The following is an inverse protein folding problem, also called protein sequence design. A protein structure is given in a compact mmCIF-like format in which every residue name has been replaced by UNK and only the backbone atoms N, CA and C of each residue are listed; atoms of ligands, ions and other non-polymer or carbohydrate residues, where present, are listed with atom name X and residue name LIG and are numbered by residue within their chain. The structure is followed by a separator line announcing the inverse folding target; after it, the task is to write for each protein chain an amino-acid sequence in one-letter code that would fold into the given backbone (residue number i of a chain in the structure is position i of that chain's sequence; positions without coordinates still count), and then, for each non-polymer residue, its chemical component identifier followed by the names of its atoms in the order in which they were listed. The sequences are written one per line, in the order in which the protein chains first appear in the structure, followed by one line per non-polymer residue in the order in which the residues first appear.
data_IF_554307153358
#
_entry.id   IF_554307153358
#
_cell.length_a   1.000
_cell.length_b   1.000
_cell.length_c   1.000
_cell.angle_alpha   90.00
_cell.angle_beta   90.00
_cell.angle_gamma   90.00
#
_symmetry.space_group_name_H-M   'P 1'
#
loop_
_entity.id
_entity.type
_entity.pdbx_description
1 polymer ?
#
# COMPACT_ATOMS: atom_id res chain seq x y z
N UNK A 1 -16.20 -20.50 33.93
CA UNK A 1 -15.99 -20.02 32.74
C UNK A 1 -15.13 -19.64 31.74
N UNK A 2 -16.19 -20.53 30.53
CA UNK A 2 -15.55 -20.84 29.62
C UNK A 2 -14.77 -20.23 28.91
N UNK A 3 -13.59 -19.85 28.14
CA UNK A 3 -13.31 -18.96 27.43
C UNK A 3 -13.23 -19.46 26.31
N UNK A 4 -14.48 -18.42 25.52
CA UNK A 4 -14.50 -18.41 24.17
C UNK A 4 -13.46 -18.30 23.42
N UNK A 5 -12.55 -18.55 22.96
CA UNK A 5 -10.84 -18.48 22.07
C UNK A 5 -11.73 -17.50 20.85
N UNK A 6 -11.40 -16.54 20.59
CA UNK A 6 -11.11 -16.28 19.76
C UNK A 6 -10.79 -16.62 18.30
N UNK A 7 -11.77 -17.39 17.19
CA UNK A 7 -10.66 -17.68 16.71
C UNK A 7 -10.64 -16.88 15.14
N UNK A 8 -9.30 -16.25 14.99
CA UNK A 8 -9.24 -15.30 13.90
C UNK A 8 -9.32 -15.91 12.70
N UNK A 9 -9.93 -15.23 12.01
CA UNK A 9 -10.05 -15.74 10.43
C UNK A 9 -8.74 -15.22 9.83
N UNK A 10 -8.16 -16.61 8.47
CA UNK A 10 -6.95 -16.41 8.02
C UNK A 10 -7.31 -14.78 7.14
N UNK A 11 -6.12 -13.85 6.83
CA UNK A 11 -6.38 -12.55 6.35
C UNK A 11 -6.72 -13.04 4.75
N UNK A 12 -7.53 -12.37 4.12
CA UNK A 12 -7.57 -12.32 2.87
C UNK A 12 -6.96 -11.26 2.01
N UNK A 13 -6.57 -12.00 0.70
CA UNK A 13 -5.33 -11.15 -0.20
C UNK A 13 -6.04 -10.59 -0.99
N UNK A 14 -5.98 -9.69 -1.84
CA UNK A 14 -5.81 -9.34 -2.74
C UNK A 14 -5.32 -8.34 -3.81
N UNK A 15 -5.15 -8.66 -5.26
CA UNK A 15 -4.74 -8.16 -6.41
C UNK A 15 -4.05 -6.67 -6.80
N UNK A 16 -3.30 -6.36 -7.16
CA UNK A 16 -2.77 -5.02 -7.51
C UNK A 16 -4.19 -4.45 -8.84
N UNK A 17 -4.59 -5.32 -9.66
CA UNK A 17 -5.45 -4.91 -10.23
C UNK A 17 -7.07 -4.43 -10.14
N UNK A 18 -7.14 -5.35 -8.75
CA UNK A 18 -8.49 -5.14 -7.85
C UNK A 18 -8.19 -3.55 -7.16
N UNK A 19 -7.94 -2.82 -6.66
CA UNK A 19 -7.51 -1.55 -6.27
C UNK A 19 -8.57 -0.70 -6.88
N UNK A 20 -9.12 -0.11 -6.13
CA UNK A 20 -10.23 0.79 -6.50
C UNK A 20 -10.47 1.92 -5.66
N UNK A 21 -10.60 3.40 -6.12
CA UNK A 21 -10.53 4.61 -5.64
C UNK A 21 -11.04 4.70 -4.43
N UNK A 22 -12.57 3.68 -4.08
CA UNK A 22 -12.52 3.27 -2.36
C UNK A 22 -11.98 2.21 -1.46
N UNK A 23 -10.75 1.80 -2.19
CA UNK A 23 -10.47 0.39 -1.21
C UNK A 23 -10.01 0.64 -0.06
N UNK A 24 -10.57 0.18 0.98
CA UNK A 24 -9.93 -0.32 2.48
C UNK A 24 -9.98 -1.44 3.00
N UNK A 25 -8.83 -1.66 3.65
CA UNK A 25 -8.72 -2.83 4.91
C UNK A 25 -7.85 -4.02 3.43
N UNK A 26 -7.69 -3.42 2.55
CA UNK A 26 -6.76 -4.32 1.87
C UNK A 26 -5.60 -5.26 2.25
N UNK A 27 -5.55 -6.45 1.70
CA UNK A 27 -4.20 -6.59 2.48
C UNK A 27 -3.73 -7.59 0.63
N UNK A 28 -2.55 -6.94 0.57
CA UNK A 28 -1.79 -7.35 -0.75
C UNK A 28 -0.38 -7.56 -0.60
N UNK A 29 0.36 -8.35 -1.56
CA UNK A 29 1.80 -8.65 -1.32
C UNK A 29 2.38 -8.33 -2.71
N UNK A 30 3.59 -7.60 -2.13
CA UNK A 30 3.98 -6.73 -3.83
C UNK A 30 5.50 -7.16 -3.66
N UNK A 31 6.23 -7.32 -4.77
CA UNK A 31 7.33 -7.20 -4.72
C UNK A 31 7.98 -4.98 -5.58
N UNK A 32 8.90 -5.08 -4.59
CA UNK A 32 9.14 -3.57 -4.79
C UNK A 32 9.89 -3.24 -5.83
N UNK A 33 9.33 -2.25 -6.46
CA UNK A 33 10.75 -1.89 -7.91
C UNK A 33 11.22 -0.89 -7.24
N UNK A 34 10.99 0.44 -6.96
CA UNK A 34 11.91 1.29 -6.18
C UNK A 34 11.26 1.96 -5.33
N UNK A 35 11.85 2.30 -4.64
CA UNK A 35 11.62 3.21 -3.18
C UNK A 35 12.68 4.90 -3.30
N UNK A 36 12.18 5.92 -2.98
CA UNK A 36 12.89 6.88 -2.54
C UNK A 36 11.94 7.78 -1.40
N UNK A 37 13.17 9.00 -0.71
CA UNK A 37 12.57 9.71 0.35
C UNK A 37 11.98 10.94 -0.55
N UNK A 38 10.88 11.14 -0.04
CA UNK A 38 10.35 12.50 -0.70
C UNK A 38 10.68 13.66 0.37
N UNK A 39 10.55 13.79 1.59
CA UNK A 39 10.34 14.50 2.28
C UNK A 39 11.17 14.13 3.84
N UNK A 40 11.61 14.57 4.17
CA UNK A 40 12.69 14.59 5.32
C UNK A 40 12.35 16.00 6.28
N UNK A 41 11.83 16.34 7.67
CA UNK A 41 11.65 17.74 8.06
C UNK A 41 11.85 17.03 9.72
N UNK A 42 12.60 17.63 10.18
CA UNK A 42 12.36 17.56 11.97
C UNK A 42 11.29 18.95 12.07
N UNK A 43 10.62 17.85 13.24
CA UNK A 43 9.80 18.40 14.24
C UNK A 43 10.58 18.95 15.48
N UNK A 44 9.59 19.77 16.24
CA UNK A 44 9.77 20.67 18.01
C UNK A 44 10.31 19.59 18.62
N UNK A 45 9.78 18.36 19.00
CA UNK A 45 10.19 17.25 19.47
C UNK A 45 11.36 16.91 19.24
N UNK A 46 12.56 17.16 18.51
CA UNK A 46 13.36 16.23 17.85
C UNK A 46 13.46 14.91 16.98
N UNK A 47 12.31 14.65 16.60
CA UNK A 47 11.94 13.48 15.86
C UNK A 47 11.63 13.86 14.31
N UNK A 48 11.92 12.97 13.59
CA UNK A 48 11.48 13.41 12.11
C UNK A 48 10.44 13.09 11.51
N UNK A 49 9.85 13.66 11.05
CA UNK A 49 8.94 13.83 9.58
C UNK A 49 9.18 13.29 8.58
N UNK A 50 9.30 11.92 7.85
CA UNK A 50 9.52 11.25 7.19
C UNK A 50 8.55 10.42 5.91
N UNK A 51 8.20 11.48 4.75
CA UNK A 51 7.44 10.69 4.07
C UNK A 51 8.30 10.11 2.82
N UNK A 52 8.02 8.96 2.18
CA UNK A 52 8.66 8.49 1.08
C UNK A 52 7.54 7.91 -0.06
N UNK A 53 8.31 7.45 -1.19
CA UNK A 53 6.84 6.73 -2.43
C UNK A 53 7.77 5.52 -2.69
N UNK A 54 6.74 4.44 -3.31
CA UNK A 54 7.63 3.43 -3.67
C UNK A 54 6.79 2.82 -4.92
N UNK A 55 7.50 2.61 -5.97
CA UNK A 55 6.71 1.50 -6.70
C UNK A 55 6.54 0.30 -6.71
N UNK A 56 5.51 -0.41 -6.38
CA UNK A 56 5.80 -2.08 -6.01
C UNK A 56 4.45 -2.42 -6.98
N UNK A 57 4.81 -3.35 -6.98
CA UNK A 57 3.43 -4.65 -7.53
C UNK A 57 3.39 -5.78 -7.69
N UNK A 58 2.71 -6.81 -8.27
CA UNK A 58 2.27 -8.26 -8.39
C UNK A 58 2.51 -8.72 -9.87
N UNK A 59 2.04 -9.78 -10.70
CA UNK A 59 1.61 -10.71 -11.42
C UNK A 59 0.39 -9.48 -12.08
N UNK A 60 -0.48 -8.83 -11.82
CA UNK A 60 -1.50 -8.27 -12.28
C UNK A 60 -1.22 -6.83 -12.31
N UNK A 61 -0.44 -6.10 -11.76
CA UNK A 61 -0.28 -4.68 -12.14
C UNK A 61 0.95 -3.93 -10.92
N UNK A 62 1.00 -2.75 -11.31
CA UNK A 62 2.12 -1.71 -9.94
C UNK A 62 1.04 -0.68 -9.83
N UNK A 63 1.67 -0.19 -8.65
CA UNK A 63 0.60 0.26 -7.43
C UNK A 63 1.80 1.26 -6.93
N UNK A 64 1.44 2.69 -6.50
CA UNK A 64 2.27 3.49 -6.19
C UNK A 64 2.27 3.79 -4.74
N UNK A 65 2.82 3.60 -3.45
CA UNK A 65 2.84 4.03 -1.80
C UNK A 65 3.46 5.03 -1.89
N UNK A 66 2.45 5.49 -1.12
CA UNK A 66 2.88 6.39 0.36
C UNK A 66 3.43 5.79 1.49
N UNK A 67 4.70 5.96 1.71
CA UNK A 67 5.58 5.33 2.88
C UNK A 67 5.67 6.33 4.08
N UNK A 68 5.88 5.99 5.42
CA UNK A 68 5.84 6.66 6.51
C UNK A 68 7.01 6.44 7.57
N UNK A 69 8.03 7.20 7.63
CA UNK A 69 8.89 6.83 8.71
C UNK A 69 9.19 5.54 7.84
N UNK A 70 9.67 4.49 9.06
CA UNK A 70 10.76 3.17 8.79
C UNK A 70 9.91 2.37 7.82
N UNK A 71 9.07 2.88 7.57
CA UNK A 71 8.14 2.13 6.11
C UNK A 71 9.03 2.11 4.65
N UNK A 72 10.12 3.49 4.38
CA UNK A 72 10.69 3.68 3.62
C UNK A 72 11.82 2.35 4.03
N UNK A 73 12.26 2.47 5.17
CA UNK A 73 13.42 1.18 5.51
C UNK A 73 13.18 0.05 4.71
N UNK A 74 11.67 -0.39 5.41
CA UNK A 74 11.21 -1.15 4.83
C UNK A 74 10.97 -1.80 3.18
N UNK A 75 10.53 -1.16 2.85
CA UNK A 75 10.02 -0.76 1.49
C UNK A 75 11.43 -0.71 0.27
N UNK A 76 12.81 -1.66 0.70
CA UNK A 76 13.78 -1.83 -0.72
C UNK A 76 13.30 -2.08 -1.88
N UNK A 77 14.65 -2.23 -3.12
CA UNK A 77 14.09 -2.47 -4.55
C UNK A 77 14.35 -3.78 -4.03
N UNK A 78 13.65 -4.67 -5.23
CA UNK A 78 13.65 -5.99 -5.07
C UNK A 78 13.00 -7.23 -3.46
N UNK A 79 12.77 -6.17 -2.71
CA UNK A 79 12.22 -6.88 -2.06
C UNK A 79 10.71 -7.10 -1.95
N UNK A 80 10.37 -8.33 -1.11
CA UNK A 80 8.66 -8.77 -1.50
C UNK A 80 8.55 -8.03 -0.15
N UNK A 81 7.48 -7.47 0.34
CA UNK A 81 6.19 -6.65 0.92
C UNK A 81 5.07 -6.98 1.28
N UNK A 82 4.19 -7.41 2.53
CA UNK A 82 3.60 -7.69 2.50
C UNK A 82 2.77 -5.99 3.21
N UNK A 83 1.77 -6.09 2.68
CA UNK A 83 0.29 -4.75 3.44
C UNK A 83 -0.35 -5.41 3.52
N UNK A 84 -0.65 -4.71 5.27
CA UNK A 84 -1.91 -5.42 5.93
C UNK A 84 -2.93 -4.09 6.01
N UNK A 85 -4.14 -4.57 6.13
CA UNK A 85 -4.75 -3.21 6.23
C UNK A 85 -4.50 -1.59 5.86
N UNK A 86 -3.90 -1.79 4.55
CA UNK A 86 -3.53 -0.87 3.72
C UNK A 86 -5.27 -0.16 2.93
N UNK A 87 -5.20 1.24 2.76
CA UNK A 87 -6.09 2.07 2.03
C UNK A 87 -5.62 2.60 0.65
N UNK A 88 -7.03 3.19 -0.21
CA UNK A 88 -6.51 3.61 -1.61
C UNK A 88 -6.62 5.14 -0.95
N UNK A 89 -5.75 5.93 -0.80
CA UNK A 89 -5.70 7.63 -0.89
C UNK A 89 -6.01 8.04 -2.93
N UNK A 90 -6.93 9.44 -2.42
CA UNK A 90 -6.48 10.11 -3.65
C UNK A 90 -5.86 11.29 -4.24
N UNK A 91 -4.88 11.34 -4.83
CA UNK A 91 -3.85 12.65 -4.87
C UNK A 91 -3.73 12.53 -6.17
N UNK A 92 -4.59 14.20 -6.27
CA UNK A 92 -4.55 14.66 -7.79
C UNK A 92 -5.24 13.88 -9.20
N UNK A 93 -5.81 13.66 -8.65
CA UNK A 93 -6.71 12.30 -9.56
C UNK A 93 -6.34 11.01 -9.62
N UNK A 94 -5.25 10.46 -8.71
CA UNK A 94 -4.60 8.91 -9.19
C UNK A 94 -5.19 8.73 -7.81
N UNK A 95 -5.00 7.32 -7.89
CA UNK A 95 -4.90 6.11 -6.70
C UNK A 95 -3.17 6.29 -6.07
N UNK A 96 -3.25 6.08 -4.95
CA UNK A 96 -2.19 5.79 -4.26
C UNK A 96 -2.33 4.96 -2.67
N UNK A 97 -1.59 3.70 -2.59
CA UNK A 97 -1.54 2.67 -1.44
C UNK A 97 -1.03 3.30 -0.43
N UNK A 98 -2.21 3.31 1.01
CA UNK A 98 -1.31 3.40 2.02
C UNK A 98 -1.43 2.73 3.29
N UNK A 99 -0.22 2.48 3.72
CA UNK A 99 -1.05 1.57 5.37
C UNK A 99 -1.96 2.66 6.43
N UNK A 100 -3.14 2.08 6.87
CA UNK A 100 -3.92 2.82 7.78
C UNK A 100 -3.61 2.55 9.16
N UNK A 101 -3.72 3.51 9.76
CA UNK A 101 -3.94 3.37 11.40
C UNK A 101 -3.61 2.37 11.94
N UNK A 102 -4.24 1.09 11.85
CA UNK A 102 -4.24 0.01 12.37
C UNK A 102 -3.65 -1.23 11.39
N UNK A 103 -3.05 -0.91 10.33
CA UNK A 103 -2.09 -1.62 9.04
C UNK A 103 -0.71 -1.86 9.40
N UNK A 104 -0.31 -2.47 8.93
CA UNK A 104 1.37 -2.50 8.92
C UNK A 104 1.60 -2.81 7.21
N UNK A 105 3.10 -2.33 7.21
CA UNK A 105 3.86 -3.34 6.33
C UNK A 105 5.21 -4.15 6.65
N UNK A 106 5.37 -5.32 5.99
CA UNK A 106 6.45 -5.60 6.80
C UNK A 106 7.05 -6.36 5.20
N UNK A 107 8.51 -6.89 5.48
CA UNK A 107 9.11 -7.73 4.63
C UNK A 107 8.64 -9.25 4.72
N UNK A 108 8.45 -9.75 3.52
CA UNK A 108 7.82 -11.20 3.54
C UNK A 108 9.10 -11.77 4.12
N UNK A 109 8.76 -13.31 4.81
CA UNK A 109 10.03 -14.47 5.06
C UNK A 109 10.38 -14.64 3.57
N UNK A 110 9.52 -14.99 2.49
CA UNK A 110 9.78 -15.45 1.63
C UNK A 110 9.49 -14.04 0.08
N UNK A 111 10.57 -14.83 -0.74
CA UNK A 111 10.59 -13.83 -1.62
C UNK A 111 9.36 -14.58 -2.62
N UNK A 112 8.55 -13.15 -3.32
CA UNK A 112 7.67 -13.67 -4.19
C UNK A 112 7.98 -14.12 -5.54
N UNK A 113 7.81 -15.16 -6.40
CA UNK A 113 8.11 -15.79 -7.10
C UNK A 113 7.11 -15.24 -8.71
N UNK A 114 6.70 -14.31 -8.41
CA UNK A 114 6.03 -13.36 -9.75
C UNK A 114 7.08 -12.57 -10.23
N UNK A 115 6.48 -12.02 -10.96
CA UNK A 115 7.42 -10.77 -11.58
C UNK A 115 6.13 -9.21 -11.83
N UNK A 116 6.75 -7.95 -11.89
CA UNK A 116 5.53 -7.08 -12.01
C UNK A 116 5.15 -7.13 -13.19
N UNK A 117 3.48 -6.99 -13.54
CA UNK A 117 3.35 -6.43 -14.69
C UNK A 117 3.29 -4.76 -14.76
N UNK A 118 4.42 -4.41 -15.50
CA UNK A 118 4.82 -3.12 -15.82
C UNK A 118 4.01 -2.51 -16.52
N UNK A 119 3.27 -3.34 -17.45
CA UNK A 119 1.99 -3.16 -18.24
C UNK A 119 0.71 -2.69 -17.95
N UNK A 120 0.38 -2.47 -16.30
CA UNK A 120 -0.58 -2.42 -15.80
C UNK A 120 -0.24 -1.59 -14.56
N UNK A 121 0.08 0.13 -14.74
CA UNK A 121 0.10 0.82 -13.45
C UNK A 121 -0.86 1.01 -13.19
N UNK A 122 -2.20 0.92 -12.13
CA UNK A 122 -2.99 1.27 -11.42
C UNK A 122 -3.06 2.68 -11.24
N UNK A 123 -1.65 3.10 -10.89
CA UNK A 123 -1.62 4.94 -10.26
C UNK A 123 -1.56 5.38 -11.12
N UNK A 124 -1.37 5.20 -12.30
CA UNK A 124 -1.55 6.14 -13.58
C UNK A 124 -2.58 6.59 -14.03
N UNK A 125 -3.63 5.25 -13.92
CA UNK A 125 -4.91 6.06 -14.01
C UNK A 125 -5.71 7.28 -13.36
N UNK A 126 -6.14 8.48 -14.14
CA UNK A 126 -6.90 9.14 -13.76
C UNK A 126 -8.45 8.86 -13.29
N UNK A 127 -8.65 9.14 -12.29
CA UNK A 127 -10.29 8.98 -11.83
C UNK A 127 -10.79 10.38 -11.59
N UNK A 128 -12.17 11.07 -11.99
CA UNK A 128 -12.74 11.74 -11.32
C UNK A 128 -14.23 11.38 -10.39
N UNK A 129 -14.30 12.36 -9.84
CA UNK A 129 -15.70 12.19 -8.51
C UNK A 129 -17.03 12.89 -9.62
N UNK A 130 -17.49 11.33 -9.69
CA UNK A 130 -18.76 11.57 -10.37
C UNK A 130 -20.27 12.03 -9.60
N UNK A 131 -20.73 13.14 -9.32
CA UNK A 131 -22.14 13.40 -8.23
C UNK A 131 -23.26 13.03 -9.16
N UNK A 132 -23.55 12.04 -8.65
CA UNK A 132 -24.96 11.75 -9.26
C UNK A 132 -25.91 12.18 -8.76
N UNK A 133 -26.70 13.13 -9.57
CA UNK A 133 -27.90 13.91 -8.45
C UNK A 133 -29.08 13.25 -8.84
N UNK A 134 -29.43 12.60 -8.26
CA UNK A 134 -30.74 11.72 -8.19
C UNK A 134 -31.69 13.08 -8.28
N UNK A 135 -32.77 13.40 -8.82
CA UNK A 135 -33.55 14.02 -9.29
C UNK A 135 -34.80 13.56 -8.71
#
# INVERSE_FOLDING_TARGET
MASNGIVLKKPTFIKVDQLQPDSRGVNVILKVKTSHTKLEKDRQDGSKMRIGEAIAGDDTGMVTLTLRGEQIETCQPGKTIVVRNGKIQMFKGHIRLEVDKWGKIVQAEEEAKFEINEGNDVSSTEYELVTINEG
#
